data_IF_572172716861
#
_entry.id   IF_572172716861
#
_cell.length_a   1.000
_cell.length_b   1.000
_cell.length_c   1.000
_cell.angle_alpha   90.00
_cell.angle_beta   90.00
_cell.angle_gamma   90.00
#
_symmetry.space_group_name_H-M   'P 1'
#
loop_
_entity.id
_entity.type
_entity.pdbx_description
1 polymer ?
#
# COMPACT_ATOMS: atom_id res chain seq x y z
N UNK A 1 76.66 -11.82 32.62
CA UNK A 1 77.37 -10.47 32.51
C UNK A 1 76.61 -9.58 31.62
N UNK A 2 76.11 -8.61 32.35
CA UNK A 2 75.48 -7.45 31.71
C UNK A 2 75.59 -7.12 30.70
N UNK A 3 75.09 -6.67 29.45
CA UNK A 3 75.07 -5.62 28.47
C UNK A 3 73.94 -4.90 28.32
N UNK A 4 73.52 -3.24 28.72
CA UNK A 4 72.55 -2.77 28.48
C UNK A 4 71.93 -2.39 27.07
N UNK A 5 70.97 -2.69 26.47
CA UNK A 5 70.57 -1.24 25.34
C UNK A 5 69.98 -0.60 25.71
N UNK A 6 70.09 0.59 25.18
CA UNK A 6 69.62 1.87 25.85
C UNK A 6 68.85 2.34 24.55
N UNK A 7 67.44 2.96 24.98
CA UNK A 7 66.69 4.29 23.78
C UNK A 7 66.22 3.48 22.88
N UNK A 8 65.24 4.23 22.26
CA UNK A 8 64.27 4.63 21.01
C UNK A 8 62.88 4.68 21.83
N UNK A 9 62.19 5.83 22.41
CA UNK A 9 61.02 5.69 22.87
C UNK A 9 60.56 6.92 21.59
N UNK A 10 60.05 5.99 20.34
CA UNK A 10 59.55 7.16 19.15
C UNK A 10 57.89 7.34 19.64
N UNK A 11 57.61 8.77 19.60
CA UNK A 11 56.27 9.07 19.64
C UNK A 11 55.73 9.32 18.73
N UNK A 12 55.06 8.55 18.41
CA UNK A 12 53.48 8.58 17.43
C UNK A 12 52.33 8.86 18.15
N UNK A 13 52.07 9.94 17.98
CA UNK A 13 50.45 10.62 18.02
C UNK A 13 49.59 10.20 16.66
N UNK A 14 48.98 9.09 17.35
CA UNK A 14 47.51 9.17 16.05
C UNK A 14 46.36 9.42 16.99
N UNK A 15 45.60 11.07 16.28
CA UNK A 15 44.61 11.03 16.72
C UNK A 15 43.59 9.83 17.35
N UNK A 16 43.23 10.19 18.00
CA UNK A 16 41.58 9.91 19.27
C UNK A 16 40.77 10.46 17.76
N UNK A 17 40.51 8.81 17.23
CA UNK A 17 38.82 8.54 16.83
C UNK A 17 38.02 8.76 17.55
N UNK A 18 37.60 9.78 18.25
CA UNK A 18 35.93 9.42 18.32
C UNK A 18 35.30 8.10 17.53
N UNK A 19 35.10 7.64 18.98
CA UNK A 19 33.90 6.34 18.67
C UNK A 19 32.72 7.68 18.63
N UNK A 20 32.23 7.82 17.35
CA UNK A 20 30.97 7.66 17.02
C UNK A 20 29.96 6.86 17.43
N UNK A 21 29.64 6.48 18.36
CA UNK A 21 28.69 6.04 18.60
C UNK A 21 27.37 5.62 17.39
N UNK A 22 27.59 4.33 16.96
CA UNK A 22 26.14 4.41 16.17
C UNK A 22 24.95 4.52 17.68
N UNK A 23 24.10 5.28 17.22
CA UNK A 23 22.74 5.89 17.44
C UNK A 23 22.17 4.93 16.67
N UNK A 24 21.69 3.58 17.27
CA UNK A 24 20.59 2.60 16.66
C UNK A 24 19.48 3.58 15.98
N UNK A 25 19.50 3.67 15.50
CA UNK A 25 17.83 4.31 14.91
C UNK A 25 16.80 3.16 15.80
N UNK A 26 16.43 3.63 16.10
CA UNK A 26 15.13 3.15 16.57
C UNK A 26 13.82 3.34 15.77
N UNK A 27 13.22 2.50 15.48
CA UNK A 27 11.73 2.51 14.72
C UNK A 27 10.97 3.65 15.26
N UNK A 28 10.71 4.43 14.58
CA UNK A 28 9.53 5.86 14.80
C UNK A 28 8.41 5.02 14.81
N UNK A 29 7.72 5.41 15.80
CA UNK A 29 6.62 5.23 16.31
C UNK A 29 5.27 5.49 15.27
N UNK A 30 4.17 4.82 15.16
CA UNK A 30 3.57 4.79 13.64
C UNK A 30 2.52 5.71 14.04
N UNK A 31 2.52 7.08 13.89
CA UNK A 31 2.02 8.13 14.25
C UNK A 31 2.58 9.61 13.26
N UNK A 32 2.46 9.99 11.93
CA UNK A 32 2.89 11.23 11.76
C UNK A 32 2.69 11.10 9.79
N UNK A 33 1.35 11.44 9.81
CA UNK A 33 0.53 11.85 8.50
C UNK A 33 0.93 13.58 8.29
N UNK A 34 1.91 13.66 7.33
CA UNK A 34 2.32 15.17 6.88
C UNK A 34 1.72 14.96 5.53
N UNK A 35 0.76 15.59 5.14
CA UNK A 35 0.43 16.50 3.84
C UNK A 35 1.45 17.49 3.55
N UNK A 36 2.13 17.47 2.69
CA UNK A 36 2.73 18.53 1.82
C UNK A 36 1.37 18.68 0.78
N UNK A 37 0.70 19.79 0.90
CA UNK A 37 -0.03 20.57 -0.11
C UNK A 37 1.18 21.61 -0.79
N UNK A 38 0.59 22.16 -2.14
CA UNK A 38 -0.87 21.88 -2.95
C UNK A 38 -0.62 22.55 -4.48
N UNK A 39 0.06 22.30 -5.18
CA UNK A 39 0.49 22.89 -6.54
C UNK A 39 -0.53 24.05 -7.37
N UNK A 40 -1.42 24.77 -6.66
CA UNK A 40 -1.85 25.60 -6.88
C UNK A 40 -3.39 25.57 -8.34
N UNK A 41 -3.82 24.37 -8.15
CA UNK A 41 -5.04 24.18 -9.14
C UNK A 41 -6.56 24.35 -7.90
N UNK A 42 -7.45 24.94 -8.98
CA UNK A 42 -8.50 25.15 -7.86
C UNK A 42 -9.31 24.07 -7.10
N UNK A 43 -9.62 24.02 -5.77
CA UNK A 43 -10.22 22.94 -4.83
C UNK A 43 -11.26 22.64 -5.75
N UNK A 44 -11.87 21.25 -5.99
CA UNK A 44 -12.98 20.86 -6.21
C UNK A 44 -13.42 20.37 -4.48
N UNK A 45 -14.64 21.00 -4.23
CA UNK A 45 -14.99 20.74 -3.17
C UNK A 45 -15.01 19.03 -2.96
N UNK A 46 -14.05 18.44 -1.72
CA UNK A 46 -14.03 17.49 -1.52
C UNK A 46 -15.60 16.98 -1.28
N UNK A 47 -15.89 15.35 -1.27
CA UNK A 47 -17.65 15.08 -0.97
C UNK A 47 -17.64 15.45 0.63
N UNK A 48 -18.23 15.76 1.27
CA UNK A 48 -17.76 15.35 3.29
C UNK A 48 -17.93 13.86 3.36
N UNK A 49 -17.29 13.40 4.06
CA UNK A 49 -17.17 11.82 4.60
C UNK A 49 -18.71 11.80 5.21
N UNK A 50 -19.08 10.54 4.54
CA UNK A 50 -20.22 10.10 4.93
C UNK A 50 -19.82 9.19 6.03
N UNK A 51 -20.70 9.32 7.01
CA UNK A 51 -20.27 8.05 8.19
C UNK A 51 -19.95 6.84 7.51
N UNK A 52 -18.94 6.15 7.99
CA UNK A 52 -18.56 5.08 7.81
C UNK A 52 -19.90 4.10 7.92
N UNK A 53 -20.30 3.12 7.04
CA UNK A 53 -21.52 2.22 7.43
C UNK A 53 -21.32 1.09 8.16
N UNK A 54 -21.85 1.31 9.10
CA UNK A 54 -21.49 -0.19 10.43
C UNK A 54 -21.51 -1.48 9.38
N UNK A 55 -22.15 -1.51 8.78
CA UNK A 55 -21.96 -2.86 7.32
C UNK A 55 -20.26 -2.94 6.56
N UNK A 56 -19.69 -3.77 6.38
CA UNK A 56 -18.38 -3.83 5.77
C UNK A 56 -18.79 -4.18 4.67
N UNK A 57 -20.07 -4.39 4.00
CA UNK A 57 -19.83 -4.71 2.92
C UNK A 57 -20.56 -3.61 2.06
N UNK A 58 -21.03 -2.65 2.66
CA UNK A 58 -21.86 -1.41 1.92
C UNK A 58 -20.53 -0.47 1.89
N UNK A 59 -19.59 -0.57 2.63
CA UNK A 59 -18.23 0.22 3.15
C UNK A 59 -17.66 0.01 2.16
N UNK A 60 -17.52 -1.69 1.41
CA UNK A 60 -16.54 -2.23 0.36
C UNK A 60 -16.96 -1.74 -1.01
N UNK A 61 -18.17 -2.26 -1.01
CA UNK A 61 -18.83 -1.36 -2.35
C UNK A 61 -18.94 -0.16 -2.41
N UNK A 62 -18.82 0.62 -1.86
CA UNK A 62 -18.90 2.22 -1.87
C UNK A 62 -17.21 2.70 -2.86
N UNK A 63 -16.24 1.59 -1.90
CA UNK A 63 -15.17 1.81 -2.35
C UNK A 63 -14.91 1.63 -3.98
N UNK A 64 -15.53 0.23 -4.28
CA UNK A 64 -15.94 0.01 -5.79
C UNK A 64 -16.70 1.53 -6.54
N UNK A 65 -17.54 1.92 -5.59
CA UNK A 65 -18.37 2.89 -6.51
C UNK A 65 -17.41 4.31 -7.08
N UNK A 66 -16.21 4.24 -5.66
CA UNK A 66 -15.23 5.78 -5.88
C UNK A 66 -13.85 5.45 -6.80
N UNK A 67 -13.54 4.32 -6.50
CA UNK A 67 -12.95 3.60 -7.48
C UNK A 67 -13.19 3.68 -9.33
N UNK A 68 -14.10 3.68 -9.52
CA UNK A 68 -15.39 3.37 -10.98
C UNK A 68 -15.37 4.78 -11.03
N UNK A 69 -15.97 6.03 -10.56
CA UNK A 69 -16.08 7.43 -10.34
C UNK A 69 -14.50 7.45 -10.40
N UNK A 70 -13.57 7.63 -10.19
CA UNK A 70 -11.82 7.98 -10.57
C UNK A 70 -11.59 7.44 -11.96
N UNK A 71 -11.91 6.11 -12.28
CA UNK A 71 -11.27 5.18 -13.67
C UNK A 71 -11.86 6.30 -14.40
N UNK A 72 -13.47 6.49 -14.54
CA UNK A 72 -13.93 6.83 -15.45
C UNK A 72 -13.70 8.48 -15.70
N UNK A 73 -13.22 9.39 -14.97
CA UNK A 73 -13.09 10.44 -14.78
C UNK A 73 -11.82 11.12 -15.39
N UNK A 74 -11.00 9.84 -14.86
CA UNK A 74 -9.83 9.80 -15.90
C UNK A 74 -9.72 8.43 -17.26
N UNK A 75 -10.15 8.80 -18.13
CA UNK A 75 -10.45 8.21 -18.97
C UNK A 75 -10.24 6.24 -19.16
N UNK A 76 -10.54 6.03 -18.01
CA UNK A 76 -10.16 4.46 -18.00
C UNK A 76 -12.27 3.89 -18.08
N UNK A 77 -12.46 2.65 -18.39
CA UNK A 77 -13.58 1.95 -18.24
C UNK A 77 -13.67 1.67 -16.91
N UNK A 78 -14.98 1.78 -16.05
CA UNK A 78 -15.64 1.09 -14.98
C UNK A 78 -15.41 -0.63 -14.76
N UNK A 79 -14.64 -0.71 -13.95
CA UNK A 79 -14.30 -2.34 -13.86
C UNK A 79 -15.31 -2.66 -13.15
N UNK A 80 -15.83 -3.95 -13.45
CA UNK A 80 -17.48 -4.62 -12.53
C UNK A 80 -16.71 -4.89 -11.33
N UNK A 81 -17.25 -5.66 -10.11
CA UNK A 81 -17.34 -6.40 -8.85
C UNK A 81 -17.46 -7.83 -9.69
N UNK A 82 -15.99 -8.48 -9.08
CA UNK A 82 -16.37 -10.07 -9.11
C UNK A 82 -16.00 -10.09 -7.82
N UNK A 83 -16.90 -11.05 -7.85
CA UNK A 83 -17.52 -11.89 -6.34
C UNK A 83 -15.89 -12.75 -6.00
N UNK A 84 -15.42 -13.41 -6.66
CA UNK A 84 -14.32 -14.11 -6.51
C UNK A 84 -12.67 -13.18 -5.92
N UNK A 85 -13.24 -11.81 -6.57
CA UNK A 85 -12.16 -11.18 -6.05
C UNK A 85 -12.89 -10.19 -4.76
N UNK A 86 -14.15 -10.48 -4.54
CA UNK A 86 -14.57 -9.58 -3.44
C UNK A 86 -13.71 -10.62 -1.97
N UNK A 87 -13.98 -11.52 -2.49
CA UNK A 87 -13.86 -13.31 -1.21
C UNK A 87 -12.24 -12.72 -0.94
N UNK A 88 -11.55 -12.95 -2.19
CA UNK A 88 -10.19 -13.19 -2.09
C UNK A 88 -9.73 -11.96 -1.43
N UNK A 89 -9.75 -10.97 -1.57
CA UNK A 89 -9.65 -9.53 -0.77
C UNK A 89 -9.59 -9.43 0.65
N UNK A 90 -10.75 -9.88 0.61
CA UNK A 90 -11.22 -9.71 2.60
C UNK A 90 -10.92 -11.39 3.15
N UNK A 91 -10.58 -12.24 2.57
CA UNK A 91 -9.78 -13.13 3.18
C UNK A 91 -8.22 -12.58 3.51
N UNK A 92 -7.93 -11.75 2.45
CA UNK A 92 -6.55 -10.93 2.86
C UNK A 92 -6.46 -10.16 3.94
N UNK A 93 -7.58 -9.50 4.00
CA UNK A 93 -7.55 -8.17 4.96
C UNK A 93 -7.83 -9.11 6.12
N UNK A 94 -8.74 -10.51 6.63
CA UNK A 94 -8.64 -11.16 7.78
C UNK A 94 -7.16 -11.67 7.47
N UNK A 95 -6.42 -12.05 7.21
CA UNK A 95 -5.51 -12.94 7.18
C UNK A 95 -4.06 -12.03 7.42
N UNK A 96 -4.33 -10.91 7.11
CA UNK A 96 -2.80 -9.72 7.71
C UNK A 96 -3.68 -9.22 9.62
N UNK A 97 -5.29 -8.90 9.36
CA UNK A 97 -5.67 -8.55 10.69
C UNK A 97 -4.75 -9.95 11.85
N UNK A 98 -5.18 -11.21 11.21
CA UNK A 98 -5.13 -12.08 12.59
C UNK A 98 -3.52 -12.46 12.74
N UNK A 99 -2.53 -11.73 11.62
CA UNK A 99 -1.24 -12.08 11.81
C UNK A 99 -0.51 -11.01 12.45
N UNK A 100 -1.30 -10.08 11.96
CA UNK A 100 -0.46 -8.69 12.86
C UNK A 100 0.46 -7.97 11.71
N UNK A 101 0.09 -8.31 10.49
CA UNK A 101 1.16 -7.68 9.56
C UNK A 101 0.26 -6.59 8.48
N UNK A 102 0.98 -6.35 7.75
CA UNK A 102 0.80 -5.42 6.29
C UNK A 102 1.81 -5.28 5.01
N UNK A 103 1.31 -6.12 4.27
CA UNK A 103 2.09 -6.88 3.44
C UNK A 103 1.44 -7.20 2.06
N UNK A 104 1.43 -6.90 0.81
CA UNK A 104 0.85 -7.29 -0.04
C UNK A 104 0.71 -8.89 -0.42
N UNK A 105 -0.26 -9.61 -0.66
CA UNK A 105 -0.43 -10.95 -0.69
C UNK A 105 0.79 -11.97 -1.54
N UNK A 106 0.74 -10.97 -2.53
CA UNK A 106 2.33 -11.90 -3.31
C UNK A 106 3.53 -12.10 -3.03
N UNK A 107 3.69 -10.85 -1.55
CA UNK A 107 4.80 -11.24 -0.65
C UNK A 107 5.01 -13.12 -0.27
N UNK A 108 3.58 -12.78 -0.17
CA UNK A 108 3.76 -14.43 1.26
C UNK A 108 3.42 -15.54 0.21
N UNK A 109 2.21 -15.00 -0.27
CA UNK A 109 1.73 -16.23 -1.72
C UNK A 109 1.17 -15.34 -3.09
N UNK A 110 2.37 -15.50 -3.96
CA UNK A 110 2.03 -15.33 -5.09
C UNK A 110 0.73 -15.37 -6.19
N UNK A 111 0.15 -16.70 -5.40
CA UNK A 111 -1.07 -17.43 -6.51
C UNK A 111 -1.97 -17.18 -5.34
N UNK A 112 -1.89 -15.98 -4.73
CA UNK A 112 -2.99 -15.60 -3.62
C UNK A 112 -4.43 -15.70 -4.52
N UNK A 113 -4.92 -15.01 -5.14
CA UNK A 113 -6.21 -14.79 -6.19
C UNK A 113 -6.31 -16.12 -7.21
N UNK A 114 -5.05 -16.72 -7.79
CA UNK A 114 -5.42 -17.52 -8.59
C UNK A 114 -5.72 -19.46 -7.71
N UNK A 115 -5.03 -19.25 -6.79
CA UNK A 115 -5.60 -20.10 -5.91
C UNK A 115 -6.94 -20.11 -5.51
N UNK A 116 -7.60 -19.16 -5.47
CA UNK A 116 -8.53 -19.05 -4.59
C UNK A 116 -9.71 -18.69 -6.08
N UNK A 117 -9.38 -18.98 -7.58
CA UNK A 117 -10.15 -19.62 -8.54
C UNK A 117 -10.35 -18.07 -9.47
N UNK A 118 -9.51 -16.98 -9.02
CA UNK A 118 -9.61 -15.62 -10.38
C UNK A 118 -8.67 -16.34 -11.41
N UNK A 119 -9.25 -16.86 -12.49
CA UNK A 119 -7.94 -17.32 -13.30
C UNK A 119 -7.08 -17.13 -14.21
N UNK A 120 -6.86 -14.99 -13.57
CA UNK A 120 -5.69 -14.66 -13.73
C UNK A 120 -4.70 -13.81 -12.58
N UNK A 121 -4.13 -13.13 -13.23
CA UNK A 121 -3.36 -12.59 -11.83
C UNK A 121 -4.23 -10.79 -11.24
N UNK A 122 -3.64 -10.32 -10.44
CA UNK A 122 -4.49 -9.30 -9.50
C UNK A 122 -3.34 -8.30 -9.17
N UNK A 123 -3.70 -7.18 -9.07
CA UNK A 123 -2.67 -6.06 -8.57
C UNK A 123 -3.26 -5.37 -7.42
N UNK A 124 -2.62 -5.32 -6.08
CA UNK A 124 -3.62 -4.69 -4.75
C UNK A 124 -3.01 -3.13 -4.63
N UNK A 125 -4.03 -2.75 -4.09
CA UNK A 125 -3.74 -1.36 -2.89
C UNK A 125 -4.25 -2.23 -1.66
N UNK A 126 -3.15 -1.71 -0.39
CA UNK A 126 -3.39 -1.47 0.42
C UNK A 126 -3.42 -0.17 1.54
N UNK A 127 -4.35 -0.12 2.59
CA UNK A 127 -4.55 1.44 3.36
C UNK A 127 -4.99 0.66 4.66
N UNK A 128 -4.57 0.92 5.72
CA UNK A 128 -4.78 0.99 6.85
C UNK A 128 -4.93 2.29 7.90
N UNK A 129 -5.82 2.19 9.12
CA UNK A 129 -6.61 3.72 9.70
C UNK A 129 -7.40 4.45 9.37
N UNK A 130 -7.78 4.38 8.23
CA UNK A 130 -9.03 5.19 7.53
C UNK A 130 -9.90 4.35 7.92
N UNK A 131 -11.01 5.32 8.39
CA UNK A 131 -12.13 4.85 8.90
C UNK A 131 -13.16 4.23 7.79
N UNK A 132 -12.99 5.40 6.76
CA UNK A 132 -14.26 5.14 5.43
C UNK A 132 -13.43 5.14 4.20
N UNK A 133 -14.15 4.66 3.34
CA UNK A 133 -14.38 4.05 1.78
C UNK A 133 -13.45 5.34 1.23
N UNK A 134 -14.26 6.55 1.30
CA UNK A 134 -13.58 8.28 0.47
C UNK A 134 -12.49 7.70 1.28
N UNK A 135 -11.53 7.77 2.32
CA UNK A 135 -10.70 8.89 3.05
C UNK A 135 -9.69 7.22 2.20
N UNK A 136 -9.83 5.76 2.48
CA UNK A 136 -8.98 4.85 1.99
C UNK A 136 -8.57 5.43 -0.19
N UNK A 137 -9.72 5.41 -0.45
CA UNK A 137 -9.61 5.66 -2.10
C UNK A 137 -9.07 7.07 -2.23
N UNK A 138 -8.78 8.30 -1.34
CA UNK A 138 -8.26 9.79 -1.24
C UNK A 138 -6.70 8.90 -1.34
N UNK A 139 -6.55 8.13 -0.33
CA UNK A 139 -5.58 7.91 -0.07
C UNK A 139 -4.65 7.15 -1.09
N UNK A 140 -5.18 6.24 -1.83
CA UNK A 140 -4.78 5.66 -2.88
C UNK A 140 -4.71 6.85 -3.98
N UNK A 141 -5.39 7.12 -4.42
CA UNK A 141 -5.58 8.52 -5.53
C UNK A 141 -4.30 9.60 -5.16
N UNK A 142 -3.87 9.43 -3.86
CA UNK A 142 -2.81 10.61 -3.72
C UNK A 142 -1.52 9.95 -3.90
N UNK A 143 -1.64 8.74 -3.43
CA UNK A 143 -0.47 7.69 -3.72
C UNK A 143 0.44 7.47 -4.98
N UNK A 144 1.55 7.78 -6.12
CA UNK A 144 1.96 7.64 -7.34
C UNK A 144 1.21 6.29 -7.22
N UNK A 145 2.27 5.56 -6.55
CA UNK A 145 1.98 3.76 -6.88
C UNK A 145 0.96 3.59 -6.95
N UNK A 146 -0.17 3.84 -5.99
CA UNK A 146 -0.99 3.18 -5.66
C UNK A 146 -2.51 3.74 -6.83
N UNK A 147 -2.15 4.76 -7.04
CA UNK A 147 -2.51 5.65 -8.28
C UNK A 147 -2.46 4.99 -9.64
N UNK A 148 -1.65 4.09 -10.21
CA UNK A 148 -1.41 3.74 -10.91
C UNK A 148 -1.90 2.13 -10.74
N UNK A 149 -2.53 1.20 -10.05
CA UNK A 149 -3.02 0.31 -9.87
C UNK A 149 -4.32 0.71 -10.45
N UNK A 150 -5.04 2.05 -9.35
CA UNK A 150 -6.11 2.27 -9.91
C UNK A 150 -6.77 2.83 -10.97
N UNK A 151 -5.38 3.39 -12.50
CA UNK A 151 -5.81 3.94 -13.47
C UNK A 151 -5.16 2.90 -14.34
N UNK A 152 -5.09 1.23 -14.09
CA UNK A 152 -4.90 0.84 -15.40
C UNK A 152 -6.03 -0.03 -15.57
N UNK A 153 -6.18 0.38 -16.92
CA UNK A 153 -7.52 0.13 -17.68
C UNK A 153 -7.72 -0.37 -18.73
N UNK A 154 -7.00 -0.56 -19.77
CA UNK A 154 -7.25 -1.53 -21.17
C UNK A 154 -5.67 -1.43 -21.49
N UNK A 155 -5.06 -2.98 -22.01
CA UNK A 155 -4.13 -2.93 -23.08
C UNK A 155 -4.41 -3.64 -24.44
N UNK A 156 -4.05 -2.48 -25.23
CA UNK A 156 -5.28 -2.95 -26.38
C UNK A 156 -4.37 -4.02 -27.44
N UNK A 157 -3.12 -4.65 -26.88
CA UNK A 157 -2.03 -5.69 -27.40
C UNK A 157 -2.96 -7.06 -27.03
N UNK A 158 -3.08 -7.34 -25.85
CA UNK A 158 -4.13 -8.00 -24.87
C UNK A 158 -5.37 -8.41 -24.91
N UNK A 159 -5.98 -7.07 -25.49
CA UNK A 159 -7.46 -7.09 -25.11
C UNK A 159 -7.58 -7.11 -23.74
N UNK A 160 -7.00 -7.08 -22.83
CA UNK A 160 -7.46 -7.23 -21.30
C UNK A 160 -8.35 -6.16 -20.73
N UNK A 161 -8.94 -6.88 -20.03
CA UNK A 161 -9.89 -5.84 -19.36
C UNK A 161 -10.08 -6.24 -17.69
N UNK A 162 -10.70 -5.54 -16.92
CA UNK A 162 -10.24 -5.26 -15.23
C UNK A 162 -11.65 -5.65 -14.48
N UNK A 163 -11.46 -6.17 -13.68
CA UNK A 163 -12.57 -6.65 -13.01
C UNK A 163 -11.67 -5.81 -10.98
N UNK A 164 -12.58 -5.44 -10.52
CA UNK A 164 -12.50 -5.29 -8.59
C UNK A 164 -13.31 -6.39 -8.00
N UNK A 165 -12.24 -5.80 -6.72
CA UNK A 165 -12.89 -7.00 -5.57
C UNK A 165 -12.24 -6.09 -4.12
N UNK A 166 -12.67 -5.93 -3.09
CA UNK A 166 -12.60 -5.20 -1.93
C UNK A 166 -12.57 -5.87 -0.98
N UNK A 167 -11.95 -6.07 0.25
CA UNK A 167 -11.56 -6.58 1.72
C UNK A 167 -11.51 -5.39 2.19
N UNK A 168 -12.40 -5.91 3.73
CA UNK A 168 -12.06 -4.81 5.10
C UNK A 168 -11.90 -5.22 6.32
N UNK A 169 -11.44 -5.38 7.22
CA UNK A 169 -11.43 -5.70 8.45
C UNK A 169 -10.65 -4.52 9.16
N UNK A 170 -11.56 -4.59 10.87
CA UNK A 170 -11.14 -3.13 11.06
C UNK A 170 -11.19 -2.00 10.38
N UNK A 171 -9.59 -1.33 10.46
CA UNK A 171 -9.39 -0.59 9.43
C UNK A 171 -8.27 -0.28 8.40
N UNK A 172 -8.08 -2.41 8.17
CA UNK A 172 -7.71 -2.52 7.07
C UNK A 172 -8.40 -2.98 6.24
N UNK A 173 -7.99 -2.06 4.75
CA UNK A 173 -8.44 -2.32 3.48
C UNK A 173 -7.86 -2.73 2.50
N UNK A 174 -8.18 -3.85 1.48
CA UNK A 174 -7.43 -4.36 0.40
C UNK A 174 -8.13 -3.97 -0.77
N UNK A 175 -7.60 -3.13 -1.53
CA UNK A 175 -8.49 -3.92 -2.66
C UNK A 175 -7.46 -4.54 -3.85
N UNK A 176 -8.50 -5.19 -4.99
CA UNK A 176 -7.72 -5.64 -5.69
C UNK A 176 -8.26 -5.94 -7.27
N UNK A 177 -7.11 -5.31 -8.17
CA UNK A 177 -8.06 -5.36 -9.55
C UNK A 177 -7.14 -6.53 -10.21
N UNK A 178 -8.03 -7.50 -10.72
CA UNK A 178 -7.85 -8.55 -11.37
C UNK A 178 -7.51 -8.15 -13.10
N UNK A 179 -6.76 -8.64 -13.82
CA UNK A 179 -6.79 -8.58 -14.92
C UNK A 179 -7.39 -9.42 -15.74
N UNK A 180 -8.04 -9.10 -16.62
CA UNK A 180 -9.44 -10.67 -17.22
C UNK A 180 -8.96 -10.47 -18.81
N UNK A 181 -8.50 -11.78 -19.34
CA UNK A 181 -8.12 -12.15 -20.66
C UNK A 181 -9.22 -12.29 -21.44
N UNK A 182 -9.29 -12.11 -22.46
CA UNK A 182 -10.74 -12.41 -22.89
C UNK A 182 -10.80 -13.91 -23.52
#
# INVERSE_FOLDING_TARGET
>A
MNFARTTLLIVVAVCLLSLRGHAASSPLPFDAYVPMANNGRLAVPLPTPSPTPADPLVARREVIRLVNEYRVANGCPAAPENPILMEAAQAWSDYMQAHNIFEHSSAQYPQWYTSRGYSWDARENLASGQDTAQQAVHDWQASPNHNRTLLSCYYASTGATYDLGVGLNGRLWTLALGERLP
#
